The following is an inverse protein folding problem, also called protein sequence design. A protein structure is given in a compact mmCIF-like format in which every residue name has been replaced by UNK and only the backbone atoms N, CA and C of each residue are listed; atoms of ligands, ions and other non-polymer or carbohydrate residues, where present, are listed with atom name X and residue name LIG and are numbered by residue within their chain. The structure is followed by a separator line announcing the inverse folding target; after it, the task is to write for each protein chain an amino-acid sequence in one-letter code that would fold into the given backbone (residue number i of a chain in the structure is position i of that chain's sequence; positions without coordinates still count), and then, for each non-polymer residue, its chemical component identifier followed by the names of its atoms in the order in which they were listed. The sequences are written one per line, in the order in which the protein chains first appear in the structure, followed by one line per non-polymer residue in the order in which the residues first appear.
data_IF_977660862395
#
_entry.id   IF_977660862395
#
_cell.length_a   1.000
_cell.length_b   1.000
_cell.length_c   1.000
_cell.angle_alpha   90.00
_cell.angle_beta   90.00
_cell.angle_gamma   90.00
#
_symmetry.space_group_name_H-M   'P 1'
#
loop_
_entity.id
_entity.type
_entity.pdbx_description
1 polymer ?
#
# COMPACT_ATOMS: atom_id res chain seq x y z
N UNK A 1 -0.91 -4.41 18.05
CA UNK A 1 -0.01 -3.86 19.31
C UNK A 1 -0.82 -4.26 20.77
N UNK A 2 0.16 -4.76 21.00
CA UNK A 2 -0.05 -5.01 22.63
C UNK A 2 -0.52 -3.57 22.92
N UNK A 3 -1.90 -3.38 24.33
CA UNK A 3 -1.91 -1.87 24.66
C UNK A 3 -0.81 -2.06 26.00
N UNK A 4 -0.79 -0.80 26.97
CA UNK A 4 0.35 -0.74 27.89
C UNK A 4 -0.50 -1.29 28.80
N UNK A 5 -1.53 -1.25 29.42
CA UNK A 5 -2.24 -1.97 30.56
C UNK A 5 -1.88 -3.03 30.76
N UNK A 6 -1.79 -3.65 29.71
CA UNK A 6 -0.68 -5.24 30.00
C UNK A 6 0.55 -5.33 30.01
N UNK A 7 1.29 -4.47 30.55
CA UNK A 7 2.28 -4.53 31.06
C UNK A 7 2.47 -4.35 32.64
N UNK A 8 2.93 -5.56 33.43
CA UNK A 8 3.35 -5.87 34.50
C UNK A 8 3.47 -4.71 35.33
N UNK A 9 3.02 -4.33 36.30
CA UNK A 9 3.14 -3.21 37.51
C UNK A 9 3.61 -3.34 38.49
N UNK A 10 3.45 -4.68 39.09
CA UNK A 10 4.85 -5.17 40.29
C UNK A 10 6.04 -5.27 40.38
N UNK A 11 6.78 -4.55 40.15
CA UNK A 11 8.22 -4.64 40.74
C UNK A 11 8.54 -5.76 41.95
N UNK A 12 8.25 -5.75 43.05
CA UNK A 12 8.00 -5.95 44.33
C UNK A 12 7.04 -6.60 44.98
N UNK A 13 7.07 -7.76 45.35
CA UNK A 13 6.19 -8.00 47.18
C UNK A 13 6.81 -7.76 48.27
N UNK A 14 7.44 -6.81 49.37
CA UNK A 14 7.93 -7.06 50.41
C UNK A 14 7.13 -7.48 51.91
N UNK A 15 7.62 -8.38 52.60
CA UNK A 15 6.90 -8.49 53.88
C UNK A 15 7.84 -7.32 54.71
N UNK A 16 6.50 -6.73 55.48
CA UNK A 16 6.46 -5.32 56.44
C UNK A 16 6.40 -6.38 58.22
N UNK A 17 7.70 -6.75 58.87
CA UNK A 17 7.16 -7.10 59.93
C UNK A 17 6.44 -6.84 60.84
N UNK A 18 6.52 -5.66 60.86
CA UNK A 18 5.91 -4.65 62.01
C UNK A 18 4.25 -4.33 61.71
N UNK A 19 3.53 -4.74 60.18
CA UNK A 19 2.25 -4.75 60.09
C UNK A 19 2.15 -6.18 59.38
N UNK A 20 2.95 -7.32 59.76
CA UNK A 20 2.62 -8.69 59.77
C UNK A 20 1.33 -8.95 58.38
N UNK A 21 1.92 -7.64 57.33
CA UNK A 21 1.30 -8.10 55.75
C UNK A 21 2.37 -7.81 55.15
N UNK A 22 1.82 -8.35 53.17
CA UNK A 22 2.89 -8.16 52.51
C UNK A 22 2.27 -6.70 51.72
N UNK A 23 3.39 -5.84 51.32
CA UNK A 23 2.94 -4.98 50.46
C UNK A 23 3.80 -4.79 49.29
N UNK A 24 3.10 -4.37 48.21
CA UNK A 24 3.37 -4.28 47.16
C UNK A 24 3.92 -3.11 46.56
N UNK A 25 5.03 -2.97 46.27
CA UNK A 25 5.78 -1.95 45.26
C UNK A 25 5.72 -2.23 43.87
N UNK A 26 5.00 -0.95 43.74
CA UNK A 26 4.81 -0.71 41.79
C UNK A 26 5.93 -0.06 41.51
N UNK A 27 6.06 -0.33 39.70
CA UNK A 27 6.70 0.36 38.93
C UNK A 27 6.84 1.35 38.93
N UNK A 28 7.19 2.64 38.83
CA UNK A 28 7.06 4.22 38.17
C UNK A 28 6.72 4.30 36.78
N UNK A 29 6.03 4.91 36.51
CA UNK A 29 5.34 5.01 35.20
C UNK A 29 6.19 5.06 34.31
N UNK A 30 7.52 6.16 34.31
CA UNK A 30 8.83 5.93 33.68
C UNK A 30 8.97 4.65 33.11
N UNK A 31 9.33 3.80 34.17
CA UNK A 31 9.98 2.47 33.91
C UNK A 31 8.83 1.27 33.62
N UNK A 32 7.73 1.94 32.91
CA UNK A 32 6.93 1.02 32.53
C UNK A 32 6.76 1.73 31.19
N UNK A 33 6.53 2.55 31.23
CA UNK A 33 6.99 3.23 29.92
C UNK A 33 8.33 2.82 28.85
N UNK A 34 9.24 2.25 29.27
CA UNK A 34 10.56 2.17 29.04
C UNK A 34 9.88 0.49 28.24
N UNK A 35 9.41 -0.43 29.45
CA UNK A 35 9.77 -1.71 29.29
C UNK A 35 8.76 -1.95 28.32
N UNK A 36 7.74 -0.60 27.73
CA UNK A 36 6.54 -1.23 26.86
C UNK A 36 7.16 -1.00 25.42
N UNK A 37 8.15 0.48 25.68
CA UNK A 37 8.40 0.70 24.11
C UNK A 37 9.78 -0.61 23.67
N UNK A 38 10.73 -1.06 24.52
CA UNK A 38 11.21 -2.17 24.69
C UNK A 38 10.81 -3.68 23.89
N UNK A 39 9.51 -3.75 24.63
CA UNK A 39 8.41 -4.58 24.27
C UNK A 39 8.37 -4.79 23.09
N UNK A 40 7.86 -3.36 22.37
CA UNK A 40 7.10 -3.60 21.34
C UNK A 40 8.34 -3.49 20.25
N UNK A 41 9.05 -3.00 20.01
CA UNK A 41 10.32 -2.94 19.52
C UNK A 41 10.77 -4.53 19.14
N UNK A 42 10.76 -5.41 20.33
CA UNK A 42 11.22 -6.58 20.61
C UNK A 42 10.37 -7.63 19.64
N UNK A 43 9.04 -7.09 20.13
CA UNK A 43 7.98 -7.87 19.49
C UNK A 43 8.69 -7.74 17.64
N UNK A 44 8.38 -6.51 17.66
CA UNK A 44 8.62 -6.43 16.06
C UNK A 44 9.75 -7.17 15.43
N UNK A 45 10.88 -7.21 15.83
CA UNK A 45 12.08 -8.26 15.64
C UNK A 45 11.69 -9.64 15.33
N UNK A 46 11.30 -9.90 16.67
CA UNK A 46 10.67 -11.72 16.81
C UNK A 46 10.07 -11.86 16.18
N UNK A 47 8.96 -11.36 15.72
CA UNK A 47 7.77 -11.93 14.37
C UNK A 47 8.36 -11.73 13.30
N UNK A 48 9.29 -10.64 12.72
CA UNK A 48 9.89 -10.95 11.59
C UNK A 48 11.04 -12.16 11.60
N UNK A 49 11.55 -12.81 12.88
CA UNK A 49 13.02 -13.94 12.62
C UNK A 49 11.59 -15.06 12.62
N UNK A 50 10.94 -15.19 13.34
CA UNK A 50 9.89 -16.03 13.21
C UNK A 50 9.21 -16.71 11.80
N UNK A 51 9.35 -15.39 11.37
CA UNK A 51 8.60 -15.65 9.98
C UNK A 51 10.24 -15.99 8.75
N UNK A 52 11.22 -15.53 9.03
CA UNK A 52 11.93 -16.23 8.39
C UNK A 52 12.68 -17.17 8.73
N UNK A 53 12.74 -17.84 9.99
CA UNK A 53 13.04 -18.88 10.35
C UNK A 53 11.78 -20.51 9.75
N UNK A 54 11.02 -20.04 9.92
CA UNK A 54 9.61 -20.68 9.51
C UNK A 54 9.78 -20.77 7.87
N UNK A 55 10.09 -19.98 7.16
CA UNK A 55 10.53 -20.41 5.86
C UNK A 55 11.57 -20.93 5.17
N UNK A 56 11.46 -22.18 5.29
CA UNK A 56 12.38 -23.32 5.44
C UNK A 56 12.69 -23.35 3.72
N UNK A 57 12.19 -23.16 2.47
CA UNK A 57 11.84 -22.92 1.22
C UNK A 57 12.66 -21.94 0.45
N UNK A 58 13.10 -20.58 1.66
CA UNK A 58 13.85 -19.80 1.05
C UNK A 58 12.80 -18.91 0.37
N UNK A 59 11.40 -18.64 0.11
CA UNK A 59 10.65 -18.14 -0.86
C UNK A 59 10.00 -16.69 -0.37
N UNK A 60 10.45 -16.75 0.83
CA UNK A 60 10.47 -14.75 1.16
C UNK A 60 11.25 -13.58 1.43
N UNK A 61 11.55 -13.24 0.12
CA UNK A 61 12.77 -12.58 0.15
C UNK A 61 12.59 -11.10 1.03
N UNK A 62 11.46 -10.18 1.49
CA UNK A 62 11.69 -9.29 2.48
C UNK A 62 10.04 -9.39 3.08
N UNK A 63 9.99 -8.96 4.13
CA UNK A 63 8.93 -8.32 5.11
C UNK A 63 8.71 -7.23 5.31
N UNK A 64 7.33 -6.70 5.03
CA UNK A 64 7.02 -5.48 5.97
C UNK A 64 6.31 -5.86 7.22
N UNK A 65 6.80 -5.22 7.89
CA UNK A 65 5.71 -5.22 9.75
C UNK A 65 5.06 -3.85 9.40
N UNK A 66 4.12 -3.77 9.91
CA UNK A 66 3.26 -2.63 10.38
C UNK A 66 2.69 -2.82 11.55
N UNK A 67 2.79 -1.94 12.61
CA UNK A 67 2.44 -2.09 14.07
C UNK A 67 1.07 -0.59 14.43
N UNK A 68 -0.17 -1.77 14.07
CA UNK A 68 -1.72 -0.89 14.86
C UNK A 68 -1.73 -1.05 16.03
N UNK A 69 -2.44 0.26 16.77
CA UNK A 69 -2.70 -0.14 17.82
C UNK A 69 -4.14 0.78 18.01
N UNK A 70 -5.35 0.45 18.54
CA UNK A 70 -6.00 0.65 18.73
C UNK A 70 -6.94 1.55 19.77
N UNK A 71 -6.71 2.69 19.91
CA UNK A 71 -7.20 3.50 21.03
C UNK A 71 -8.10 4.47 20.97
N UNK A 72 -8.62 5.12 22.38
CA UNK A 72 -9.61 5.85 22.25
C UNK A 72 -9.10 7.63 22.13
N UNK A 73 -9.72 7.90 20.88
CA UNK A 73 -9.20 9.33 21.02
C UNK A 73 -9.84 10.34 21.82
N UNK A 74 -9.26 11.00 22.71
CA UNK A 74 -9.77 11.62 23.72
C UNK A 74 -10.39 12.87 23.64
N UNK A 75 -10.30 13.24 22.12
CA UNK A 75 -10.90 14.39 21.51
C UNK A 75 -12.51 14.63 20.84
N UNK A 76 -12.44 13.05 20.85
CA UNK A 76 -13.51 13.16 19.92
C UNK A 76 -14.46 11.96 20.14
N UNK A 77 -13.92 11.25 21.24
CA UNK A 77 -14.23 9.86 21.73
C UNK A 77 -14.60 8.91 20.96
N UNK A 78 -13.75 8.78 19.68
CA UNK A 78 -14.08 7.62 18.64
C UNK A 78 -13.02 7.19 19.35
N UNK A 79 -13.15 5.45 18.81
CA UNK A 79 -11.52 4.57 18.61
C UNK A 79 -10.99 4.82 17.31
N UNK A 80 -10.05 5.06 17.52
CA UNK A 80 -9.02 4.91 16.55
C UNK A 80 -7.68 4.21 16.23
N UNK A 81 -7.56 3.59 14.76
CA UNK A 81 -6.28 2.83 14.28
C UNK A 81 -5.38 3.18 14.43
N UNK A 82 -4.17 3.62 14.77
CA UNK A 82 -2.92 4.30 14.10
C UNK A 82 -1.94 3.33 13.69
N UNK A 83 -0.78 3.51 12.57
CA UNK A 83 0.30 2.50 13.28
C UNK A 83 1.10 3.66 13.39
N UNK A 84 1.99 3.04 14.71
CA UNK A 84 2.57 3.35 15.48
C UNK A 84 4.35 3.20 15.06
N UNK A 85 4.37 1.82 14.37
CA UNK A 85 5.90 1.67 14.59
C UNK A 85 5.72 1.09 12.38
N UNK A 86 6.79 0.89 11.82
CA UNK A 86 7.10 0.41 10.71
C UNK A 86 8.14 -0.32 10.07
N UNK A 87 8.08 -1.68 9.71
CA UNK A 87 9.63 -1.54 9.52
C UNK A 87 9.65 -2.72 8.05
N UNK A 88 10.60 -2.28 7.43
CA UNK A 88 10.95 -3.40 6.64
C UNK A 88 11.74 -4.47 6.58
N UNK A 89 12.02 -5.45 6.23
CA UNK A 89 13.64 -6.65 6.15
C UNK A 89 13.73 -7.11 4.89
N UNK A 90 14.81 -7.37 4.59
CA UNK A 90 14.91 -8.51 3.41
C UNK A 90 15.53 -9.15 4.39
N UNK A 91 15.57 -10.77 3.65
CA UNK A 91 15.95 -12.10 4.31
C UNK A 91 17.31 -11.99 4.38
N UNK A 92 18.14 -11.72 3.16
CA UNK A 92 19.40 -11.49 3.23
C UNK A 92 19.55 -10.21 4.41
N UNK A 93 19.74 -9.42 4.63
CA UNK A 93 19.41 -8.27 5.58
C UNK A 93 19.64 -8.99 7.07
N UNK A 94 18.46 -9.35 7.29
CA UNK A 94 18.05 -9.76 8.63
C UNK A 94 18.91 -11.06 9.11
N UNK A 95 19.11 -11.62 8.07
CA UNK A 95 20.22 -13.09 8.65
C UNK A 95 21.41 -12.81 8.96
N UNK A 96 22.05 -11.56 8.88
CA UNK A 96 23.08 -10.98 9.08
C UNK A 96 23.11 -10.21 11.01
N UNK A 97 21.84 -10.29 10.96
CA UNK A 97 21.65 -9.97 13.14
C UNK A 97 21.63 -10.87 13.69
N UNK A 98 22.72 -10.79 14.80
CA UNK A 98 22.68 -11.61 15.75
C UNK A 98 21.38 -10.93 16.78
N UNK A 99 20.04 -11.23 16.96
CA UNK A 99 18.78 -10.76 17.76
C UNK A 99 19.34 -10.74 19.12
N UNK A 100 19.86 -12.05 19.29
CA UNK A 100 20.18 -12.07 21.18
C UNK A 100 21.18 -11.09 21.55
N UNK A 101 22.10 -10.34 20.72
CA UNK A 101 23.26 -9.43 21.14
C UNK A 101 22.95 -7.71 21.27
N UNK A 102 21.55 -7.46 20.42
CA UNK A 102 21.76 -6.41 20.16
C UNK A 102 20.26 -5.55 20.96
N UNK A 103 20.11 -4.27 20.80
CA UNK A 103 19.71 -3.48 21.93
C UNK A 103 17.99 -3.66 20.75
N UNK A 104 16.92 -3.75 21.30
CA UNK A 104 15.79 -3.78 20.31
C UNK A 104 15.76 -2.71 19.58
N UNK A 105 15.92 -1.43 20.12
CA UNK A 105 15.68 0.37 19.72
C UNK A 105 16.58 0.29 18.60
N UNK A 106 17.75 0.38 19.14
CA UNK A 106 18.86 0.43 17.70
C UNK A 106 18.88 -0.56 16.64
N UNK A 107 18.85 -1.67 16.64
CA UNK A 107 18.38 -2.34 15.36
C UNK A 107 17.42 -2.24 14.60
N UNK A 108 15.90 -1.95 15.34
CA UNK A 108 14.94 -1.64 14.86
C UNK A 108 15.36 -0.33 14.07
N UNK A 109 16.33 0.82 14.33
CA UNK A 109 16.70 1.86 13.80
C UNK A 109 17.64 1.84 12.45
N UNK A 110 18.81 1.10 13.25
CA UNK A 110 19.59 0.24 11.92
C UNK A 110 19.26 0.14 11.00
N UNK A 111 17.68 -1.07 10.81
CA UNK A 111 17.26 -1.20 9.90
C UNK A 111 16.17 -0.13 9.18
N UNK A 112 16.16 1.01 9.46
CA UNK A 112 15.63 2.05 9.08
C UNK A 112 14.02 2.09 9.19
N UNK A 113 13.54 1.30 10.54
CA UNK A 113 12.73 1.68 10.92
C UNK A 113 11.82 2.98 11.20
N UNK A 114 10.49 2.88 11.14
CA UNK A 114 9.72 4.46 11.30
C UNK A 114 9.17 3.83 12.46
N UNK A 115 9.43 4.82 13.40
CA UNK A 115 8.21 5.04 14.52
C UNK A 115 8.57 6.50 15.36
N UNK A 116 7.50 6.49 16.00
CA UNK A 116 7.55 7.81 16.71
C UNK A 116 9.01 8.57 17.74
N UNK A 117 9.48 9.58 17.88
CA UNK A 117 10.50 9.76 18.88
C UNK A 117 10.73 9.61 20.26
N UNK A 118 9.18 9.07 20.71
CA UNK A 118 8.98 8.06 21.41
C UNK A 118 8.08 6.99 21.49
N UNK A 119 8.39 5.75 21.75
CA UNK A 119 7.28 4.66 21.45
C UNK A 119 5.94 4.61 22.06
N UNK A 120 6.16 5.36 23.51
CA UNK A 120 4.74 5.29 24.87
C UNK A 120 4.07 6.37 23.99
N UNK A 121 4.35 7.65 23.49
CA UNK A 121 4.00 8.38 23.64
C UNK A 121 2.58 8.19 21.98
N UNK A 122 2.84 6.81 21.66
CA UNK A 122 1.76 6.47 20.69
C UNK A 122 1.64 7.08 19.42
N UNK A 123 2.47 8.31 18.92
CA UNK A 123 2.52 8.90 17.53
C UNK A 123 2.27 8.23 16.78
N UNK A 124 1.51 8.75 15.41
CA UNK A 124 1.24 7.76 14.37
C UNK A 124 2.35 8.13 13.26
N UNK A 125 2.85 7.05 12.69
CA UNK A 125 3.49 7.21 11.72
C UNK A 125 3.53 6.47 10.64
N UNK A 126 3.40 7.59 9.48
CA UNK A 126 3.05 6.53 7.71
C UNK A 126 3.82 4.72 8.24
N UNK A 127 2.72 4.20 7.65
CA UNK A 127 3.75 2.70 7.27
C UNK A 127 4.26 3.17 5.80
N UNK A 128 6.06 1.55 6.04
CA UNK A 128 6.26 2.03 4.51
C UNK A 128 6.22 1.65 3.52
N UNK A 129 5.44 0.01 3.66
CA UNK A 129 3.87 0.03 2.91
C UNK A 129 2.88 -0.40 3.39
N UNK A 130 1.56 0.53 2.95
CA UNK A 130 0.23 0.33 2.97
C UNK A 130 -0.04 -1.06 2.23
N UNK A 131 -0.04 -2.36 2.79
CA UNK A 131 -0.56 -3.40 1.56
C UNK A 131 -1.85 -3.91 2.26
N UNK A 132 -2.85 -2.86 2.31
CA UNK A 132 -4.59 -3.72 2.85
C UNK A 132 -4.92 -4.16 1.33
N UNK A 133 -4.06 -5.39 1.78
CA UNK A 133 -4.85 -6.91 1.14
C UNK A 133 -6.13 -6.99 1.82
N UNK A 134 -6.90 -6.16 2.66
CA UNK A 134 -8.13 -5.85 3.18
C UNK A 134 -9.12 -4.51 2.85
N UNK A 135 -8.23 -3.97 1.83
CA UNK A 135 -9.06 -2.85 0.74
C UNK A 135 -10.16 -3.58 0.23
N UNK A 136 -11.50 -3.51 0.83
CA UNK A 136 -12.40 -4.17 0.72
C UNK A 136 -13.09 -3.55 -1.29
N UNK A 137 -12.56 -2.85 -1.59
CA UNK A 137 -12.22 -2.35 -3.42
C UNK A 137 -11.60 -3.02 -4.35
N UNK A 138 -10.95 -4.16 -3.53
CA UNK A 138 -10.32 -4.66 -4.18
C UNK A 138 -10.91 -6.24 -4.58
N UNK A 139 -10.83 -6.66 -6.42
CA UNK A 139 -11.14 -7.18 -6.56
C UNK A 139 -10.55 -8.63 -6.78
N UNK A 140 -11.24 -10.17 -7.32
CA UNK A 140 -10.09 -11.31 -8.36
C UNK A 140 -10.63 -10.62 -9.16
N UNK A 141 -9.14 -10.89 -9.85
CA UNK A 141 -8.39 -10.53 -11.21
C UNK A 141 -9.22 -11.76 -12.10
N UNK A 142 -9.56 -11.64 -12.84
CA UNK A 142 -9.69 -12.22 -14.45
C UNK A 142 -9.09 -11.75 -15.65
N UNK A 143 -8.44 -13.60 -16.19
CA UNK A 143 -7.91 -12.63 -17.30
C UNK A 143 -8.49 -12.75 -18.95
N UNK A 144 -8.41 -11.51 -19.34
CA UNK A 144 -8.58 -10.95 -20.49
C UNK A 144 -7.88 -11.20 -21.86
N UNK A 145 -6.59 -10.90 -21.75
CA UNK A 145 -5.37 -10.74 -22.43
C UNK A 145 -5.42 -11.82 -23.52
N UNK A 146 -5.86 -13.28 -23.80
CA UNK A 146 -6.35 -14.16 -24.58
C UNK A 146 -7.39 -14.20 -25.67
N UNK A 147 -8.33 -13.02 -24.77
CA UNK A 147 -9.70 -12.67 -25.84
C UNK A 147 -9.45 -11.56 -26.74
N UNK A 148 -8.62 -10.90 -26.54
CA UNK A 148 -8.43 -9.51 -27.24
C UNK A 148 -7.57 -9.20 -28.82
N UNK A 149 -7.49 -10.61 -29.12
CA UNK A 149 -6.69 -10.46 -30.42
C UNK A 149 -7.62 -9.98 -31.59
N UNK A 150 -6.91 -8.70 -32.13
CA UNK A 150 -8.01 -8.40 -33.53
C UNK A 150 -9.09 -7.78 -32.40
N UNK A 151 -9.54 -7.48 -31.44
CA UNK A 151 -10.79 -6.57 -30.73
C UNK A 151 -10.58 -5.06 -30.62
N UNK A 152 -11.40 -4.65 -30.48
CA UNK A 152 -11.51 -2.81 -30.50
C UNK A 152 -11.61 -2.75 -29.26
N UNK A 153 -10.34 -1.95 -28.74
CA UNK A 153 -10.78 -1.86 -27.47
C UNK A 153 -11.62 -0.57 -27.37
N UNK A 154 -12.09 0.27 -27.59
CA UNK A 154 -13.06 1.39 -28.25
C UNK A 154 -14.62 1.04 -27.81
N UNK A 155 -14.79 -0.56 -28.08
CA UNK A 155 -15.85 -1.06 -27.99
C UNK A 155 -16.04 -1.96 -26.92
N UNK A 156 -14.99 -2.27 -26.00
CA UNK A 156 -14.83 -3.66 -25.30
C UNK A 156 -15.53 -2.68 -23.76
N UNK A 157 -16.50 -3.63 -22.75
CA UNK A 157 -16.75 -3.59 -22.19
C UNK A 157 -15.80 -3.25 -20.95
N UNK A 158 -16.34 -1.86 -19.92
CA UNK A 158 -15.51 -1.13 -19.31
C UNK A 158 -15.12 -1.84 -18.26
N UNK A 159 -15.49 -2.96 -17.35
CA UNK A 159 -15.21 -3.83 -16.75
C UNK A 159 -13.90 -4.59 -17.33
N UNK A 160 -14.05 -4.60 -18.48
CA UNK A 160 -13.00 -5.98 -19.68
C UNK A 160 -11.70 -5.12 -19.18
N UNK A 161 -11.72 -4.01 -20.04
CA UNK A 161 -10.87 -2.79 -20.24
C UNK A 161 -10.09 -2.38 -19.12
N UNK A 162 -10.57 -2.60 -18.09
CA UNK A 162 -9.83 -2.22 -16.39
C UNK A 162 -8.76 -2.90 -16.37
N UNK A 163 -9.75 -4.48 -16.42
CA UNK A 163 -8.77 -5.60 -16.23
C UNK A 163 -7.35 -6.06 -16.96
N UNK A 164 -7.91 -5.56 -18.49
CA UNK A 164 -6.50 -5.81 -19.14
C UNK A 164 -5.66 -4.41 -18.83
N UNK A 165 -5.94 -3.16 -18.22
CA UNK A 165 -5.36 -2.10 -18.14
C UNK A 165 -4.11 -3.02 -16.82
N UNK A 166 -5.05 -3.69 -16.10
CA UNK A 166 -4.29 -3.99 -14.80
C UNK A 166 -2.86 -5.48 -15.64
N UNK A 167 -3.50 -5.85 -16.27
CA UNK A 167 -2.44 -7.34 -16.78
C UNK A 167 -1.70 -7.05 -17.53
N UNK A 168 -1.80 -6.02 -18.52
CA UNK A 168 -0.48 -5.11 -18.95
C UNK A 168 0.28 -4.38 -17.87
N UNK A 169 -0.11 -3.87 -17.06
CA UNK A 169 0.19 -3.40 -15.93
C UNK A 169 1.54 -4.52 -14.91
N UNK A 170 0.92 -5.49 -14.44
CA UNK A 170 1.73 -6.80 -14.13
C UNK A 170 2.53 -7.18 -14.79
N UNK A 171 2.33 -7.61 -16.16
CA UNK A 171 3.26 -7.94 -17.63
C UNK A 171 4.65 -6.60 -17.21
N UNK A 172 4.21 -5.07 -17.68
CA UNK A 172 5.29 -4.41 -17.25
C UNK A 172 6.19 -3.76 -16.29
N UNK A 173 5.56 -4.29 -14.67
CA UNK A 173 6.48 -4.71 -13.57
C UNK A 173 6.80 -6.24 -13.38
N UNK A 174 6.36 -6.81 -14.17
CA UNK A 174 6.91 -8.52 -13.65
C UNK A 174 8.09 -8.76 -12.80
N UNK A 175 9.18 -8.05 -13.08
CA UNK A 175 10.15 -7.93 -12.82
C UNK A 175 11.05 -7.54 -11.50
N UNK A 176 9.97 -6.52 -10.58
CA UNK A 176 10.09 -5.82 -9.98
C UNK A 176 9.04 -6.46 -8.43
N UNK A 177 9.29 -5.99 -7.42
CA UNK A 177 8.79 -6.69 -6.15
C UNK A 177 7.23 -5.59 -6.09
N UNK A 178 6.67 -5.30 -6.94
CA UNK A 178 5.63 -4.95 -7.56
C UNK A 178 4.38 -5.47 -7.39
N UNK A 179 3.09 -5.12 -6.75
CA UNK A 179 1.84 -5.68 -6.77
C UNK A 179 0.70 -5.08 -7.83
N UNK A 180 0.11 -4.99 -8.17
CA UNK A 180 -1.29 -4.51 -9.13
C UNK A 180 -2.21 -4.70 -8.49
N UNK A 181 -3.28 -4.26 -8.38
CA UNK A 181 -4.69 -4.79 -7.90
C UNK A 181 -5.45 -4.09 -8.37
N UNK A 182 -6.64 -4.77 -8.71
CA UNK A 182 -7.72 -3.90 -9.08
C UNK A 182 -8.52 -3.94 -8.37
N UNK A 183 -9.40 -2.47 -8.20
CA UNK A 183 -10.23 -2.01 -7.69
C UNK A 183 -11.90 -1.91 -7.92
N UNK A 184 -12.88 -1.73 -7.18
CA UNK A 184 -14.10 -2.37 -7.36
C UNK A 184 -14.65 -0.88 -7.72
N UNK A 185 -14.86 -0.69 -9.47
CA UNK A 185 -15.07 0.21 -10.20
C UNK A 185 -16.64 0.95 -9.07
N UNK A 186 -16.99 1.87 -9.49
CA UNK A 186 -18.16 3.02 -8.92
C UNK A 186 -18.25 3.45 -8.28
N UNK A 187 -17.77 3.40 -6.67
CA UNK A 187 -17.81 4.39 -5.55
C UNK A 187 -16.71 5.04 -5.10
N UNK A 188 -15.33 4.85 -5.59
CA UNK A 188 -14.35 5.63 -5.60
C UNK A 188 -13.38 6.61 -5.72
N UNK A 189 -13.89 7.46 -6.66
CA UNK A 189 -13.65 8.37 -7.00
C UNK A 189 -12.60 8.11 -8.54
N UNK A 190 -13.29 6.84 -9.12
CA UNK A 190 -12.58 6.45 -10.26
C UNK A 190 -11.20 5.86 -10.43
N UNK A 191 -10.88 5.29 -9.02
CA UNK A 191 -9.60 4.46 -9.27
C UNK A 191 -9.89 2.67 -9.47
N UNK A 192 -9.06 2.73 -10.65
CA UNK A 192 -9.31 1.09 -11.12
C UNK A 192 -8.05 0.35 -11.42
N UNK A 193 -7.22 1.35 -10.85
CA UNK A 193 -6.42 -0.49 -10.27
C UNK A 193 -5.41 0.61 -9.40
N UNK A 194 -4.15 -0.33 -8.54
CA UNK A 194 -3.18 0.39 -7.43
C UNK A 194 -2.10 -0.76 -7.78
N UNK A 195 -1.50 0.16 -7.99
CA UNK A 195 0.35 -0.33 -7.82
C UNK A 195 0.94 -0.65 -6.81
N UNK A 196 1.24 -1.04 -6.24
CA UNK A 196 2.11 -0.90 -5.12
C UNK A 196 3.41 -1.64 -5.02
N UNK A 197 4.58 -0.55 -5.06
CA UNK A 197 6.29 -0.73 -4.85
C UNK A 197 6.40 -0.80 -3.61
N UNK A 198 7.35 -1.83 -3.21
CA UNK A 198 7.58 -2.28 -2.25
C UNK A 198 8.69 -1.95 -1.58
N UNK A 199 9.83 -1.23 -2.67
CA UNK A 199 10.92 -0.97 -2.53
C UNK A 199 11.11 0.60 -1.53
N UNK A 200 11.66 0.75 0.04
CA UNK A 200 11.55 1.57 0.44
C UNK A 200 12.09 3.28 0.31
N UNK A 201 12.53 3.01 -0.47
CA UNK A 201 12.99 4.28 -1.24
C UNK A 201 12.55 5.15 -2.63
N UNK A 202 12.76 3.68 -3.52
CA UNK A 202 11.86 4.19 -4.70
C UNK A 202 10.40 3.73 -5.15
N UNK A 203 9.79 3.43 -4.43
CA UNK A 203 8.64 2.33 -3.93
C UNK A 203 7.45 3.61 -3.41
N UNK A 204 6.31 3.05 -3.50
CA UNK A 204 5.05 4.25 -3.17
C UNK A 204 3.70 3.05 -3.95
N UNK A 205 2.94 4.27 -3.43
CA UNK A 205 1.22 3.67 -3.97
C UNK A 205 1.56 4.49 -5.52
N UNK A 206 0.92 3.88 -6.59
CA UNK A 206 0.36 4.67 -8.11
C UNK A 206 -0.58 4.51 -8.27
N UNK A 207 -1.70 4.92 -9.08
CA UNK A 207 -3.03 4.77 -8.81
C UNK A 207 -2.98 5.18 -10.31
N UNK A 208 -3.80 3.83 -10.95
CA UNK A 208 -4.12 3.86 -11.97
C UNK A 208 -5.67 4.07 -12.31
N UNK A 209 -6.00 4.89 -12.80
CA UNK A 209 -7.56 4.92 -14.01
C UNK A 209 -7.42 4.85 -15.11
N UNK A 210 -8.69 4.00 -15.75
CA UNK A 210 -8.67 3.41 -17.26
C UNK A 210 -9.87 4.17 -17.73
N UNK A 211 -10.12 4.76 -18.52
CA UNK A 211 -10.79 5.75 -19.59
C UNK A 211 -11.29 5.14 -21.01
N UNK A 212 -12.19 4.25 -21.31
CA UNK A 212 -12.52 3.54 -22.20
C UNK A 212 -13.43 4.67 -22.86
N UNK A 213 -12.79 5.87 -23.44
CA UNK A 213 -13.62 7.02 -24.09
C UNK A 213 -13.31 6.86 -25.57
N UNK A 214 -14.44 7.38 -26.46
CA UNK A 214 -14.00 7.59 -27.32
C UNK A 214 -14.42 9.15 -28.27
N UNK A 215 -14.11 9.91 -27.22
CA UNK A 215 -13.86 11.51 -27.47
C UNK A 215 -12.88 11.55 -26.53
N UNK A 216 -12.06 12.47 -26.85
CA UNK A 216 -11.03 13.15 -26.00
C UNK A 216 -11.38 13.63 -25.10
N UNK A 217 -10.53 13.27 -23.97
CA UNK A 217 -10.42 13.25 -22.38
C UNK A 217 -10.22 14.71 -21.88
N UNK A 218 -11.47 15.22 -21.42
CA UNK A 218 -11.01 16.99 -21.29
C UNK A 218 -10.25 16.60 -19.72
N UNK A 219 -9.46 17.73 -19.54
CA UNK A 219 -8.83 17.89 -18.25
C UNK A 219 -9.33 17.98 -16.45
N UNK A 220 -11.06 18.40 -16.84
CA UNK A 220 -11.64 17.71 -15.34
C UNK A 220 -11.29 16.04 -14.89
N UNK A 221 -10.83 15.11 -15.89
CA UNK A 221 -10.68 13.84 -15.40
C UNK A 221 -9.07 13.80 -15.11
N UNK A 222 -8.48 14.27 -15.62
CA UNK A 222 -7.17 14.70 -15.08
C UNK A 222 -7.01 15.77 -13.96
N UNK A 223 -7.73 16.31 -13.42
CA UNK A 223 -7.84 17.28 -12.35
C UNK A 223 -8.55 16.39 -10.93
N UNK A 224 -9.39 15.43 -11.44
CA UNK A 224 -10.18 14.43 -10.94
C UNK A 224 -9.06 13.08 -10.35
N UNK A 225 -8.05 12.73 -10.68
CA UNK A 225 -7.18 11.94 -10.53
C UNK A 225 -6.24 12.40 -9.77
N UNK A 226 -5.80 13.36 -9.89
CA UNK A 226 -5.21 14.52 -9.04
C UNK A 226 -4.84 14.97 -7.64
N UNK A 227 -6.86 15.08 -7.27
CA UNK A 227 -6.96 15.11 -6.18
C UNK A 227 -7.05 13.17 -5.97
N UNK A 228 -7.07 12.15 -6.41
CA UNK A 228 -7.22 11.04 -6.03
C UNK A 228 -5.98 10.96 -5.34
N UNK A 229 -4.68 10.98 -6.07
CA UNK A 229 -3.42 10.90 -6.00
C UNK A 229 -2.95 11.25 -4.53
N UNK A 230 -3.56 12.89 -4.26
CA UNK A 230 -3.19 13.19 -3.03
C UNK A 230 -3.97 12.76 -2.40
N UNK A 231 -5.10 12.59 -2.25
CA UNK A 231 -6.14 12.02 -0.89
C UNK A 231 -5.48 10.93 -0.51
N UNK A 232 -4.91 9.81 -1.60
CA UNK A 232 -5.41 8.63 -1.48
C UNK A 232 -3.06 8.33 -1.03
N UNK A 233 -2.71 9.44 -0.66
CA UNK A 233 -0.96 9.67 -0.54
C UNK A 233 -0.35 8.75 -1.30
N UNK A 234 -0.72 8.74 -2.77
CA UNK A 234 0.19 8.38 -3.84
C UNK A 234 0.67 9.12 -4.39
N UNK A 235 2.40 8.54 -5.00
CA UNK A 235 3.38 9.10 -5.46
C UNK A 235 3.26 9.48 -7.21
N UNK A 236 2.43 9.13 -7.42
CA UNK A 236 2.09 8.60 -9.13
C UNK A 236 0.64 8.45 -9.31
N UNK A 237 0.24 9.00 -10.30
CA UNK A 237 -0.94 8.77 -11.07
C UNK A 237 -1.45 8.66 -12.39
N UNK A 238 -1.67 7.51 -12.94
CA UNK A 238 -1.47 6.93 -14.49
C UNK A 238 -3.27 7.16 -15.12
N UNK A 239 -3.20 7.93 -15.87
CA UNK A 239 -4.86 7.96 -16.38
C UNK A 239 -4.36 7.23 -18.17
N UNK A 240 -5.24 6.33 -18.16
CA UNK A 240 -5.12 5.54 -19.53
C UNK A 240 -6.09 5.20 -20.42
N UNK A 241 -6.30 6.18 -21.90
CA UNK A 241 -7.55 6.00 -22.36
C UNK A 241 -7.63 5.26 -23.80
N UNK A 242 -8.36 4.56 -24.43
CA UNK A 242 -8.34 4.62 -25.77
C UNK A 242 -8.87 5.78 -26.84
N UNK A 243 -8.84 6.86 -26.39
CA UNK A 243 -8.72 7.67 -27.10
C UNK A 243 -7.59 8.65 -26.72
N UNK A 244 -7.57 10.12 -26.92
CA UNK A 244 -6.42 10.68 -26.52
C UNK A 244 -6.86 11.92 -25.50
N UNK A 245 -6.10 13.17 -25.15
CA UNK A 245 -6.10 13.85 -24.47
C UNK A 245 -6.16 15.13 -25.06
N UNK A 246 -7.11 16.39 -24.32
CA UNK A 246 -6.52 17.89 -25.06
C UNK A 246 -5.25 18.21 -24.34
N UNK A 247 -4.98 19.54 -25.41
CA UNK A 247 -3.57 20.05 -25.67
C UNK A 247 -3.45 20.43 -23.88
N UNK A 248 -4.47 20.93 -23.20
CA UNK A 248 -4.97 21.60 -22.22
C UNK A 248 -4.38 20.28 -20.75
N UNK A 249 -4.47 19.52 -21.30
CA UNK A 249 -4.44 18.10 -20.41
C UNK A 249 -2.86 17.61 -20.23
N UNK A 250 -1.98 17.72 -21.38
CA UNK A 250 -0.97 17.63 -21.49
C UNK A 250 -0.10 18.53 -20.55
N UNK A 251 -0.64 19.99 -20.99
CA UNK A 251 -0.12 21.01 -20.38
C UNK A 251 -0.11 20.76 -18.91
N UNK A 252 -1.36 20.54 -18.03
CA UNK A 252 -1.17 20.45 -16.78
C UNK A 252 -0.84 19.45 -16.06
N UNK A 253 -0.57 18.33 -16.59
CA UNK A 253 0.30 17.22 -16.27
C UNK A 253 2.37 17.91 -15.90
N UNK A 254 2.42 19.11 -17.03
CA UNK A 254 4.04 18.77 -16.96
C UNK A 254 5.11 18.77 -15.97
N UNK A 255 4.37 19.54 -14.59
CA UNK A 255 4.96 19.52 -13.26
C UNK A 255 4.42 18.85 -11.99
N UNK A 256 3.37 17.71 -12.55
CA UNK A 256 2.73 16.95 -11.43
C UNK A 256 3.42 15.89 -11.70
N UNK A 257 2.64 14.69 -10.38
CA UNK A 257 3.47 13.50 -10.55
C UNK A 257 2.06 12.70 -11.42
N UNK A 258 1.90 12.93 -12.56
CA UNK A 258 1.01 12.72 -13.15
C UNK A 258 1.47 11.83 -15.04
N UNK A 259 0.78 10.70 -15.18
CA UNK A 259 1.41 10.24 -16.40
C UNK A 259 -0.52 10.07 -17.34
N UNK A 260 -0.31 10.60 -18.32
CA UNK A 260 -1.19 10.20 -19.40
C UNK A 260 -0.46 9.30 -20.92
N UNK A 261 -1.83 8.28 -20.55
CA UNK A 261 -1.19 7.28 -21.88
C UNK A 261 -2.32 7.18 -22.77
N UNK A 262 -2.33 7.91 -24.14
CA UNK A 262 -3.47 7.85 -24.60
C UNK A 262 -3.56 6.16 -25.81
N UNK A 263 -4.65 5.88 -26.66
CA UNK A 263 -4.86 5.24 -27.24
C UNK A 263 -3.69 4.45 -28.20
N UNK A 264 -2.80 5.33 -28.79
CA UNK A 264 -1.33 4.83 -29.79
C UNK A 264 -0.12 4.43 -28.91
N UNK A 265 -0.32 4.59 -27.55
CA UNK A 265 0.75 4.41 -26.43
C UNK A 265 -0.22 3.13 -25.52
N UNK A 266 -0.55 3.32 -25.76
CA UNK A 266 -1.84 1.79 -25.12
C UNK A 266 -1.37 0.79 -25.88
N UNK A 267 -1.70 1.11 -27.33
CA UNK A 267 -1.66 0.00 -28.56
C UNK A 267 -0.20 -0.63 -28.33
N UNK A 268 1.04 0.35 -28.50
CA UNK A 268 2.56 0.45 -28.27
C UNK A 268 2.85 -0.59 -27.16
N UNK A 269 2.27 -0.36 -26.02
CA UNK A 269 2.63 -1.20 -24.69
C UNK A 269 2.05 -2.24 -24.91
N UNK A 270 0.31 -2.66 -25.19
CA UNK A 270 0.20 -4.05 -25.50
C UNK A 270 0.66 -4.90 -26.37
N UNK A 271 1.24 -4.43 -27.66
CA UNK A 271 2.07 -5.23 -28.85
C UNK A 271 3.15 -5.81 -28.10
N UNK A 272 4.41 -4.62 -27.26
CA UNK A 272 5.18 -5.03 -26.29
C UNK A 272 5.36 -6.12 -25.64
N UNK A 273 4.02 -6.91 -25.09
CA UNK A 273 3.78 -7.80 -23.91
C UNK A 273 3.17 -8.43 -25.21
N UNK A 274 3.02 -8.87 -26.34
CA UNK A 274 2.48 -9.93 -27.10
C UNK A 274 0.97 -9.54 -27.08
N UNK A 275 0.37 -8.71 -27.27
CA UNK A 275 -1.18 -8.56 -26.88
C UNK A 275 -1.54 -7.84 -28.86
N UNK A 276 -2.24 -8.54 -29.40
CA UNK A 276 -2.83 -7.88 -30.78
C UNK A 276 -3.93 -7.49 -30.46
N UNK A 277 -3.98 -6.08 -30.27
CA UNK A 277 -5.13 -5.29 -30.30
C UNK A 277 -5.48 -4.26 -31.03
N UNK A 278 -6.74 -3.64 -31.37
CA UNK A 278 -6.78 -1.97 -31.79
C UNK A 278 -7.52 -1.76 -31.25
N UNK A 279 -7.37 -0.06 -31.98
CA UNK A 279 -8.62 0.89 -31.49
C UNK A 279 -9.12 1.80 -32.75
N UNK A 280 -10.32 1.57 -33.10
CA UNK A 280 -10.93 2.08 -34.03
C UNK A 280 -12.30 3.26 -33.09
N UNK A 281 -12.00 4.01 -32.98
CA UNK A 281 -12.75 5.23 -32.26
C UNK A 281 -14.31 5.61 -33.05
N UNK A 282 -14.07 5.39 -34.64
CA UNK A 282 -15.30 5.50 -35.52
C UNK A 282 -16.49 4.27 -35.70
N UNK A 283 -16.04 2.96 -35.36
CA UNK A 283 -16.70 1.71 -35.45
C UNK A 283 -17.11 2.07 -34.08
N UNK A 284 -16.13 2.44 -33.27
CA UNK A 284 -16.78 2.29 -31.60
C UNK A 284 -18.35 3.58 -31.53
N UNK A 285 -18.85 4.68 -31.70
CA UNK A 285 -19.27 5.43 -32.33
C UNK A 285 -20.23 5.07 -32.86
N UNK A 286 -20.12 4.18 -33.83
CA UNK A 286 -21.69 3.85 -34.85
C UNK A 286 -22.32 2.29 -33.75
N UNK A 287 -21.41 1.42 -33.09
CA UNK A 287 -22.36 0.59 -32.41
C UNK A 287 -22.86 1.11 -31.34
N UNK A 288 -22.43 2.66 -30.35
CA UNK A 288 -23.07 2.81 -29.46
C UNK A 288 -24.24 3.44 -30.04
N UNK A 289 -24.26 4.06 -31.58
CA UNK A 289 -25.49 4.36 -32.01
C UNK A 289 -26.32 3.60 -32.26
N UNK A 290 -26.31 2.38 -32.65
CA UNK A 290 -27.34 0.85 -32.97
C UNK A 290 -27.63 0.45 -31.97
N UNK A 291 -27.17 0.72 -31.24
CA UNK A 291 -27.89 0.29 -29.14
C UNK A 291 -28.86 1.24 -28.71
N UNK A 292 -29.54 2.29 -29.36
CA UNK A 292 -30.40 3.32 -28.91
C UNK A 292 -31.13 3.72 -30.36
#
# INVERSE_FOLDING_TARGET
MPKKEKIPNLKERRYEVTKKAYKDILLKETDINKIYEESLYQLCLRLNYDIYMSDIANNIEGIVFNGYLTELNRSNGLEETNCILSLQTSAETFKEYNLTKVDPKLCFKSMKGRAGTKLSDLVAVAPICNISNYDKRFIKPHEIGDKIKGYNLASMNWEDFEHLIRELFEKEYANDNIKVHVTQGSKDGGVDGVIIDSDPIKGGKIILQAKRYTNIVGISAIRELATVVSDEGAMKGILITTSDFGRDSYEYVKDKPLTLINGENLLYMLKKHGYEARIDLAEAKLEVKEKY
#
